data_IF_847385492612
#
_entry.id   IF_847385492612
#
_cell.length_a   1.000
_cell.length_b   1.000
_cell.length_c   1.000
_cell.angle_alpha   90.00
_cell.angle_beta   90.00
_cell.angle_gamma   90.00
#
_symmetry.space_group_name_H-M   'P 1'
#
loop_
_entity.id
_entity.type
_entity.pdbx_description
1 polymer ?
#
# COMPACT_ATOMS: atom_id res chain seq x y z
N UNK A 1 -28.41 16.71 -31.64
CA UNK A 1 -27.87 17.03 -30.45
C UNK A 1 -26.78 15.99 -29.96
N UNK A 2 -25.77 15.79 -30.68
CA UNK A 2 -24.88 14.48 -29.88
C UNK A 2 -24.51 14.53 -28.25
N UNK A 3 -24.79 13.86 -27.56
CA UNK A 3 -24.50 13.83 -26.30
C UNK A 3 -22.96 13.96 -26.08
N UNK A 4 -22.17 15.00 -25.91
CA UNK A 4 -21.02 15.17 -25.38
C UNK A 4 -20.41 14.53 -24.51
N UNK A 5 -19.61 13.24 -25.41
CA UNK A 5 -18.80 12.31 -24.67
C UNK A 5 -17.58 13.11 -23.62
N UNK A 6 -17.93 13.27 -22.25
CA UNK A 6 -17.08 14.46 -21.17
C UNK A 6 -15.60 13.57 -21.15
N UNK A 7 -14.56 14.00 -21.97
CA UNK A 7 -13.33 13.42 -22.20
C UNK A 7 -12.63 13.49 -20.22
N UNK A 8 -13.37 12.67 -19.27
CA UNK A 8 -13.17 11.98 -18.11
C UNK A 8 -11.44 11.74 -18.03
N UNK A 9 -10.42 13.26 -17.59
CA UNK A 9 -9.46 12.60 -16.94
C UNK A 9 -9.07 11.67 -16.84
N UNK A 10 -8.24 10.47 -16.71
CA UNK A 10 -7.75 9.53 -15.69
C UNK A 10 -7.23 10.22 -13.89
N UNK A 11 -6.98 11.78 -14.37
CA UNK A 11 -6.33 12.62 -13.09
C UNK A 11 -7.87 12.33 -12.11
N UNK A 12 -8.68 12.84 -12.91
CA UNK A 12 -10.50 12.57 -12.41
C UNK A 12 -11.02 11.37 -11.67
N UNK A 13 -10.49 10.11 -12.79
CA UNK A 13 -10.93 9.45 -12.47
C UNK A 13 -10.35 8.28 -10.61
N UNK A 14 -9.28 9.22 -10.93
CA UNK A 14 -7.69 8.74 -9.76
C UNK A 14 -8.49 9.31 -8.73
N UNK A 15 -8.71 10.27 -8.79
CA UNK A 15 -9.43 11.37 -7.18
C UNK A 15 -10.58 10.99 -6.75
N UNK A 16 -11.50 10.67 -7.88
CA UNK A 16 -12.98 10.29 -7.10
C UNK A 16 -12.98 8.71 -6.53
N UNK A 17 -11.63 7.89 -7.07
CA UNK A 17 -11.64 6.33 -6.69
C UNK A 17 -11.02 6.46 -5.11
N UNK A 18 -9.93 7.64 -4.93
CA UNK A 18 -9.15 8.01 -3.71
C UNK A 18 -10.20 8.60 -2.76
N UNK A 19 -11.26 9.21 -2.89
CA UNK A 19 -12.32 10.00 -2.33
C UNK A 19 -13.46 9.14 -1.64
N UNK A 20 -13.95 7.69 -2.69
CA UNK A 20 -14.95 7.12 -2.41
C UNK A 20 -14.03 6.27 -1.55
N UNK A 21 -13.07 5.70 -1.44
CA UNK A 21 -12.58 4.68 -0.59
C UNK A 21 -11.55 5.57 0.51
N UNK A 22 -11.65 4.18 1.64
CA UNK A 22 -10.62 4.74 2.82
C UNK A 22 -9.56 3.63 2.72
N UNK A 23 -8.36 4.57 2.82
CA UNK A 23 -7.52 3.67 2.77
C UNK A 23 -6.72 4.42 4.42
N UNK A 24 -5.66 2.81 5.02
CA UNK A 24 -5.21 3.39 6.09
C UNK A 24 -3.80 2.39 6.14
N UNK A 25 -2.91 3.13 6.83
CA UNK A 25 -1.52 3.27 6.58
C UNK A 25 -1.09 2.31 7.63
N UNK A 26 -0.20 1.09 7.95
CA UNK A 26 0.44 0.81 9.31
C UNK A 26 1.83 0.29 8.64
N UNK A 27 2.87 0.50 10.24
CA UNK A 27 3.97 -0.56 9.70
C UNK A 27 4.13 -1.38 10.31
N UNK A 28 4.50 -2.59 9.13
CA UNK A 28 3.96 -3.81 9.63
C UNK A 28 5.91 -4.22 9.73
N UNK A 29 6.08 -5.34 10.07
CA UNK A 29 7.51 -6.09 10.56
C UNK A 29 7.66 -7.41 9.32
N UNK A 30 8.21 -7.83 8.76
CA UNK A 30 8.77 -8.89 7.93
C UNK A 30 9.03 -10.28 8.52
N UNK A 31 8.27 -11.20 8.42
CA UNK A 31 8.25 -12.15 9.27
C UNK A 31 9.20 -13.00 8.05
N UNK A 32 9.02 -13.41 6.16
CA UNK A 32 9.30 -14.23 5.44
C UNK A 32 8.95 -13.52 4.25
N UNK A 33 9.98 -13.21 3.25
CA UNK A 33 9.31 -12.92 1.87
C UNK A 33 10.31 -13.45 0.97
N UNK A 34 8.96 -13.93 0.26
CA UNK A 34 9.91 -14.53 -1.47
C UNK A 34 9.87 -13.43 -2.45
N UNK A 35 10.94 -12.84 -2.93
CA UNK A 35 11.60 -12.53 -3.96
C UNK A 35 10.98 -12.56 -5.66
N UNK A 36 11.16 -13.64 -5.68
CA UNK A 36 9.73 -14.11 -6.85
C UNK A 36 8.33 -13.89 -7.24
N UNK A 37 8.00 -14.26 -6.01
CA UNK A 37 6.41 -13.52 -5.95
C UNK A 37 5.45 -12.38 -5.45
N UNK A 38 6.99 -11.79 -4.79
CA UNK A 38 6.55 -10.84 -4.12
C UNK A 38 5.36 -11.06 -2.94
N UNK A 39 5.77 -11.92 -2.67
CA UNK A 39 4.72 -11.92 -1.29
C UNK A 39 5.58 -12.37 -0.13
N UNK A 40 4.36 -12.50 1.30
CA UNK A 40 5.47 -12.59 2.04
C UNK A 40 4.47 -12.39 3.36
N UNK A 41 5.07 -12.54 4.36
CA UNK A 41 3.96 -12.77 5.80
C UNK A 41 4.85 -11.56 6.57
N UNK A 42 4.14 -10.76 6.82
CA UNK A 42 3.82 -9.91 8.18
C UNK A 42 3.41 -9.65 9.49
N UNK A 43 3.56 -9.19 10.27
CA UNK A 43 3.34 -8.59 11.82
C UNK A 43 3.48 -7.54 11.95
N UNK A 44 2.03 -7.14 12.80
CA UNK A 44 1.75 -5.81 13.26
C UNK A 44 1.59 -5.71 14.83
N UNK A 45 2.73 -4.64 15.52
CA UNK A 45 2.67 -5.23 16.80
C UNK A 45 1.04 -4.82 17.17
N UNK A 46 0.39 -4.07 16.87
CA UNK A 46 -0.74 -3.89 17.54
C UNK A 46 -1.76 -5.19 17.56
N UNK A 47 -1.33 -5.79 16.67
CA UNK A 47 -2.33 -7.03 16.33
C UNK A 47 -1.79 -8.34 17.10
N UNK A 48 -1.05 -8.81 18.54
CA UNK A 48 -0.29 -9.76 18.87
C UNK A 48 0.13 -11.06 18.53
N UNK A 49 0.69 -10.64 17.45
CA UNK A 49 1.62 -12.02 16.83
C UNK A 49 1.01 -12.44 15.33
N UNK A 50 -0.25 -11.97 15.36
CA UNK A 50 -1.31 -12.10 14.19
C UNK A 50 -0.10 -12.18 12.69
N UNK A 51 0.04 -13.40 12.54
CA UNK A 51 1.04 -13.47 10.79
C UNK A 51 -0.15 -13.27 9.82
N UNK A 52 0.04 -11.83 8.61
CA UNK A 52 -0.43 -11.64 7.79
C UNK A 52 0.11 -11.38 6.76
N UNK A 53 -0.52 -12.61 5.54
CA UNK A 53 -0.03 -13.41 4.22
C UNK A 53 -0.71 -12.05 3.29
N UNK A 54 0.87 -11.00 2.67
CA UNK A 54 0.36 -10.18 2.05
C UNK A 54 1.34 -10.17 0.97
N UNK A 55 1.54 -9.04 0.18
CA UNK A 55 2.15 -8.73 -1.15
C UNK A 55 2.16 -7.36 -1.60
N UNK A 56 3.69 -7.44 -2.61
CA UNK A 56 4.09 -5.96 -2.76
C UNK A 56 2.85 -5.28 -4.16
N UNK A 57 2.77 -4.35 -3.74
CA UNK A 57 1.78 -3.39 -4.79
C UNK A 57 2.48 -2.44 -5.36
N UNK A 58 3.88 -2.42 -5.30
CA UNK A 58 4.62 -1.31 -5.24
C UNK A 58 4.68 -1.20 -6.94
N UNK A 59 5.45 -0.31 -7.81
CA UNK A 59 5.70 -0.44 -9.25
C UNK A 59 6.79 -1.36 -9.51
N UNK A 60 7.58 -1.77 -8.37
CA UNK A 60 9.16 -2.30 -8.44
C UNK A 60 9.33 -3.23 -7.18
N UNK A 61 10.15 -4.55 -7.70
CA UNK A 61 10.32 -5.51 -6.90
C UNK A 61 11.08 -5.20 -5.39
N UNK A 62 10.43 -5.55 -4.05
CA UNK A 62 11.57 -5.26 -3.12
C UNK A 62 12.14 -6.62 -3.12
N UNK A 63 13.01 -6.16 -2.30
CA UNK A 63 14.09 -7.58 -1.51
C UNK A 63 14.15 -6.97 -0.39
N UNK A 64 13.74 -8.14 0.54
CA UNK A 64 13.20 -7.62 1.67
C UNK A 64 13.77 -8.77 2.85
N UNK A 65 14.17 -8.54 3.84
CA UNK A 65 14.46 -9.48 4.43
C UNK A 65 13.82 -9.47 6.28
N UNK A 66 13.87 -10.77 6.76
CA UNK A 66 13.25 -11.15 8.14
C UNK A 66 13.83 -9.44 8.95
N UNK A 67 12.87 -8.88 9.61
CA UNK A 67 12.61 -7.99 10.38
C UNK A 67 12.61 -6.60 9.52
N UNK A 68 12.65 -6.67 8.18
CA UNK A 68 12.35 -5.18 7.65
C UNK A 68 11.05 -4.70 7.75
N UNK A 69 10.85 -2.93 8.27
CA UNK A 69 9.66 -2.30 8.52
C UNK A 69 9.44 -1.71 7.05
N UNK A 70 7.89 -2.24 6.93
CA UNK A 70 7.14 -1.97 5.46
C UNK A 70 6.03 -1.00 6.10
N UNK A 71 5.78 -0.16 5.38
CA UNK A 71 4.33 0.72 4.93
C UNK A 71 3.30 -0.82 4.15
N UNK A 72 2.26 -1.14 5.00
CA UNK A 72 1.50 -0.89 4.56
C UNK A 72 0.26 -0.74 4.45
N UNK A 73 0.00 -1.20 3.71
CA UNK A 73 -1.86 -0.73 3.27
C UNK A 73 -2.86 -1.70 2.50
N UNK A 74 -3.94 -1.01 4.19
CA UNK A 74 -5.23 -0.99 3.62
C UNK A 74 -6.27 -0.78 2.76
N UNK A 75 -7.43 -0.94 2.93
CA UNK A 75 -8.79 -0.52 1.93
C UNK A 75 -9.66 -1.17 2.23
N UNK A 76 -11.13 -0.43 1.86
CA UNK A 76 -12.10 -0.89 2.51
C UNK A 76 -12.21 -2.03 1.27
N UNK A 77 -11.87 -2.84 0.27
CA UNK A 77 -11.78 -3.60 -0.81
C UNK A 77 -10.76 -4.24 -0.81
N UNK A 78 -10.64 -5.41 -1.30
CA UNK A 78 -9.72 -6.32 -2.48
C UNK A 78 -9.29 -5.43 -3.53
N UNK A 79 -8.17 -5.11 -3.88
CA UNK A 79 -7.27 -4.30 -5.29
C UNK A 79 -7.03 -4.99 -6.13
N UNK A 80 -7.37 -6.47 -5.50
CA UNK A 80 -6.90 -7.39 -6.68
C UNK A 80 -8.51 -8.07 -7.08
N UNK A 81 -9.84 -7.82 -6.65
CA UNK A 81 -10.55 -8.10 -7.06
C UNK A 81 -11.82 -6.71 -6.14
N UNK A 82 -12.13 -5.99 -6.71
CA UNK A 82 -13.06 -5.05 -6.33
C UNK A 82 -14.43 -5.34 -5.98
N UNK A 83 -14.82 -6.42 -6.59
CA UNK A 83 -16.06 -7.13 -6.19
C UNK A 83 -16.25 -7.93 -4.85
N UNK A 84 -15.27 -7.81 -4.04
CA UNK A 84 -14.75 -8.09 -2.47
C UNK A 84 -14.56 -7.50 -1.70
N UNK A 85 -15.62 -6.88 -0.86
CA UNK A 85 -15.30 -6.08 0.00
C UNK A 85 -14.71 -6.97 1.35
N UNK A 86 -13.67 -6.36 1.98
CA UNK A 86 -13.11 -6.69 2.96
C UNK A 86 -13.55 -6.53 4.82
N UNK A 87 -14.37 -5.60 4.35
CA UNK A 87 -14.53 -4.41 5.24
C UNK A 87 -13.56 -4.28 6.37
N UNK A 88 -12.30 -3.65 6.02
CA UNK A 88 -10.87 -3.71 6.85
C UNK A 88 -10.82 -4.70 7.96
N UNK A 89 -11.08 -5.96 7.28
CA UNK A 89 -10.69 -7.56 7.77
C UNK A 89 -9.22 -7.59 8.04
N UNK A 90 -8.45 -7.29 9.44
CA UNK A 90 -7.55 -7.22 10.10
C UNK A 90 -6.02 -8.07 8.99
N UNK A 91 -6.54 -8.75 8.44
CA UNK A 91 -5.63 -9.55 7.76
C UNK A 91 -5.54 -9.39 5.81
N UNK A 92 -6.13 -8.42 5.30
CA UNK A 92 -6.17 -7.65 4.49
C UNK A 92 -5.26 -6.58 4.91
N UNK A 93 -3.87 -6.63 4.11
CA UNK A 93 -3.04 -5.90 4.10
C UNK A 93 -2.22 -6.31 2.72
N UNK A 94 -1.63 -4.83 2.17
CA UNK A 94 -0.86 -4.59 0.93
C UNK A 94 0.02 -3.92 1.41
N UNK A 95 1.80 -4.76 0.85
CA UNK A 95 3.28 -4.17 1.16
C UNK A 95 3.28 -2.40 0.12
N UNK A 96 3.25 -1.35 0.60
CA UNK A 96 3.34 -0.58 -0.36
C UNK A 96 4.98 -0.14 -0.81
N UNK A 97 5.73 0.02 0.52
CA UNK A 97 7.07 0.53 0.36
C UNK A 97 8.16 -0.09 1.61
N UNK A 98 9.09 -0.15 1.62
CA UNK A 98 10.28 0.07 3.36
C UNK A 98 10.12 1.35 3.43
N UNK A 99 10.38 1.38 4.96
CA UNK A 99 9.92 2.79 5.95
C UNK A 99 11.36 3.31 5.40
N UNK A 100 12.43 3.17 5.56
CA UNK A 100 13.58 3.49 4.97
C UNK A 100 13.85 4.49 4.00
N UNK A 101 12.98 3.76 2.62
CA UNK A 101 13.30 4.63 1.68
C UNK A 101 11.96 5.51 1.97
N UNK A 102 10.96 5.98 2.84
CA UNK A 102 10.06 6.83 2.66
C UNK A 102 10.77 8.23 3.63
N UNK A 103 11.04 7.55 4.82
CA UNK A 103 12.31 8.91 5.67
C UNK A 103 13.63 9.37 4.61
N UNK A 104 14.13 8.38 3.58
CA UNK A 104 15.19 9.31 2.99
C UNK A 104 14.86 10.17 1.96
N UNK A 105 13.24 10.09 1.38
CA UNK A 105 13.10 10.89 0.44
C UNK A 105 12.15 11.83 1.32
N UNK A 106 11.75 11.60 2.62
CA UNK A 106 10.92 13.25 3.45
C UNK A 106 12.12 14.08 3.67
N UNK A 107 13.14 13.24 4.15
CA UNK A 107 14.76 14.18 4.10
C UNK A 107 15.13 14.91 3.21
N UNK A 108 14.95 14.42 2.08
CA UNK A 108 15.58 15.08 1.27
C UNK A 108 14.76 16.35 0.56
N UNK A 109 13.23 15.95 0.62
CA UNK A 109 12.23 17.23 0.14
C UNK A 109 12.61 18.22 1.01
N UNK A 110 12.66 17.92 2.68
CA UNK A 110 13.39 18.94 3.42
C UNK A 110 14.41 19.95 3.16
N UNK A 111 15.43 18.79 2.63
CA UNK A 111 16.76 19.66 2.03
C UNK A 111 16.57 20.39 1.24
N UNK A 112 15.78 20.07 0.35
CA UNK A 112 15.61 21.06 -1.15
C UNK A 112 14.62 22.04 -0.40
N UNK A 113 13.59 22.34 0.36
CA UNK A 113 12.96 23.29 0.84
C UNK A 113 13.76 24.65 1.83
N UNK A 114 14.67 23.83 1.87
CA UNK A 114 15.72 24.70 3.26
C UNK A 114 16.70 25.38 2.30
N UNK A 115 16.81 25.34 0.92
CA UNK A 115 18.15 26.02 -0.33
C UNK A 115 16.84 27.17 -1.22
#
# INVERSE_FOLDING_TARGET
MEPGSLKVSSASILKQYLFENVFICRIGVIKSFDYATQTGVVTIKEYEGLEIITRNISNFNLDLAEEDEVLLLQSNFNIFKESDNNYFNKNYFYILSVILVLIKLALSLISLELV
#
